data_IF_124423450988
#
_entry.id   IF_124423450988
#
_cell.length_a   1.000
_cell.length_b   1.000
_cell.length_c   1.000
_cell.angle_alpha   90.00
_cell.angle_beta   90.00
_cell.angle_gamma   90.00
#
_symmetry.space_group_name_H-M   'P 1'
#
loop_
_entity.id
_entity.type
_entity.pdbx_description
1 polymer ?
#
# COMPACT_ATOMS: atom_id res chain seq x y z
N UNK A 1 15.85 14.20 14.97
CA UNK A 1 14.67 12.38 14.94
C UNK A 1 13.69 12.05 15.79
N UNK A 2 13.56 12.63 16.58
CA UNK A 2 12.16 12.71 17.27
C UNK A 2 11.50 12.08 16.29
N UNK A 3 10.58 12.61 15.60
CA UNK A 3 9.64 11.91 14.67
C UNK A 3 9.45 10.54 14.63
N UNK A 4 10.95 9.91 14.85
CA UNK A 4 10.67 8.38 14.35
C UNK A 4 10.90 7.41 15.54
N UNK A 5 10.79 8.59 17.24
CA UNK A 5 10.90 7.52 18.09
C UNK A 5 9.31 6.93 17.94
N UNK A 6 9.69 6.07 18.61
CA UNK A 6 8.39 4.32 18.95
C UNK A 6 7.78 4.50 20.18
N UNK A 7 6.28 4.99 19.85
CA UNK A 7 5.86 5.28 21.60
C UNK A 7 4.89 4.34 21.46
N UNK A 8 4.85 3.49 22.64
CA UNK A 8 3.13 2.82 23.12
C UNK A 8 1.93 3.93 22.56
N UNK A 9 0.70 3.45 21.98
CA UNK A 9 -0.38 4.07 21.51
C UNK A 9 -1.28 4.00 22.76
N UNK A 10 -0.97 3.27 23.54
CA UNK A 10 -2.04 2.97 24.68
C UNK A 10 -1.74 2.56 25.63
N UNK A 11 -1.30 2.69 26.85
CA UNK A 11 -0.57 3.00 28.43
C UNK A 11 0.30 3.65 28.40
N UNK A 12 1.39 3.16 29.39
CA UNK A 12 2.89 3.66 29.99
C UNK A 12 3.85 2.94 29.99
N UNK A 13 3.22 1.70 29.95
CA UNK A 13 4.39 0.07 30.07
C UNK A 13 6.18 0.32 29.14
N UNK A 14 5.95 -0.64 29.17
CA UNK A 14 7.58 -0.98 28.33
C UNK A 14 6.59 -2.07 27.50
N UNK A 15 7.65 -1.67 25.81
CA UNK A 15 7.13 -2.07 24.49
C UNK A 15 7.67 -3.71 24.37
N UNK A 16 6.12 -4.32 24.37
CA UNK A 16 6.41 -5.86 24.01
C UNK A 16 6.30 -5.99 22.70
N UNK A 17 6.57 -7.31 21.72
CA UNK A 17 6.75 -7.66 20.70
C UNK A 17 4.98 -7.20 20.10
N UNK A 18 3.79 -7.34 20.76
CA UNK A 18 2.22 -7.06 20.37
C UNK A 18 1.67 -6.21 20.98
N UNK A 19 2.81 -5.21 21.23
CA UNK A 19 2.20 -4.04 21.57
C UNK A 19 1.71 -2.83 20.52
N UNK A 20 0.97 -1.67 20.37
CA UNK A 20 0.54 -1.12 19.96
C UNK A 20 1.30 0.13 19.53
N UNK A 21 1.74 0.54 18.82
CA UNK A 21 2.69 1.62 19.05
C UNK A 21 2.10 2.38 17.42
N UNK A 22 2.80 3.77 17.59
CA UNK A 22 2.52 4.97 16.55
C UNK A 22 2.76 4.31 15.44
N UNK A 23 4.36 3.38 15.04
CA UNK A 23 4.62 2.79 14.03
C UNK A 23 3.08 1.78 13.57
N UNK A 24 2.88 0.76 14.71
CA UNK A 24 1.48 -0.21 14.08
C UNK A 24 0.28 -0.18 13.64
N UNK A 25 -0.36 1.33 14.22
CA UNK A 25 -1.09 2.15 13.78
C UNK A 25 -0.80 2.72 12.38
N UNK A 26 0.09 3.41 11.78
CA UNK A 26 0.65 3.69 10.46
C UNK A 26 0.94 2.80 9.40
N UNK A 27 1.34 1.71 9.95
CA UNK A 27 1.72 0.44 8.95
C UNK A 27 0.06 0.02 9.01
N UNK A 28 -1.19 -0.25 9.68
CA UNK A 28 -2.12 -0.45 9.67
C UNK A 28 -2.93 0.23 8.85
N UNK A 29 -2.87 1.31 8.86
CA UNK A 29 -3.82 2.31 7.75
C UNK A 29 -2.74 2.07 6.45
N UNK A 30 -1.63 2.06 6.39
CA UNK A 30 -1.10 1.64 4.90
C UNK A 30 -1.84 0.65 4.35
N UNK A 31 -2.01 -0.64 5.08
CA UNK A 31 -2.71 -1.88 4.56
C UNK A 31 -4.09 -1.81 4.20
N UNK A 32 -4.95 -0.81 5.34
CA UNK A 32 -5.95 -0.65 4.94
C UNK A 32 -6.15 0.19 3.35
N UNK A 33 -5.26 1.47 3.52
CA UNK A 33 -5.13 1.79 1.99
C UNK A 33 -5.14 1.50 0.91
N UNK A 34 -4.44 0.37 1.23
CA UNK A 34 -4.08 -0.77 0.14
C UNK A 34 -4.80 -1.65 -0.52
N UNK A 35 -5.79 -2.30 0.80
CA UNK A 35 -6.83 -2.69 0.67
C UNK A 35 -8.29 -1.98 -0.32
N UNK A 36 -8.31 -0.68 0.04
CA UNK A 36 -9.40 0.12 -0.19
C UNK A 36 -9.24 0.51 -1.70
N UNK A 37 -7.81 0.42 -1.82
CA UNK A 37 -7.48 1.34 -3.98
C UNK A 37 -7.25 -0.30 -4.62
N UNK A 38 -6.90 -1.40 -3.86
CA UNK A 38 -6.80 -2.64 -4.50
C UNK A 38 -8.63 -3.13 -4.48
N UNK A 39 -9.57 -3.25 -3.54
CA UNK A 39 -10.89 -3.84 -3.90
C UNK A 39 -11.62 -2.97 -3.96
N UNK A 40 -11.57 -1.54 -4.18
CA UNK A 40 -12.74 -0.38 -4.33
C UNK A 40 -12.29 -0.51 -5.84
N UNK A 41 -11.46 0.10 -6.18
CA UNK A 41 -10.53 0.11 -7.49
C UNK A 41 -10.70 -1.07 -8.72
N UNK A 42 -10.83 -2.24 -8.41
CA UNK A 42 -11.32 -3.71 -8.91
C UNK A 42 -12.40 -4.04 -8.96
N UNK A 43 -13.48 -3.18 -7.77
CA UNK A 43 -14.77 -4.50 -7.45
C UNK A 43 -15.40 -3.59 -8.74
N UNK A 44 -15.77 -2.39 -9.37
CA UNK A 44 -16.69 -2.58 -10.56
C UNK A 44 -16.18 -2.83 -11.80
N UNK A 45 -16.39 -4.38 -12.28
CA UNK A 45 -15.93 -4.22 -13.99
C UNK A 45 -17.24 -3.33 -14.48
N UNK A 46 -17.41 -2.13 -14.75
CA UNK A 46 -18.40 -1.47 -15.37
C UNK A 46 -17.55 -1.36 -16.98
N UNK A 47 -18.06 -1.27 -17.87
CA UNK A 47 -17.83 -1.34 -19.14
C UNK A 47 -17.51 -0.07 -19.27
N UNK A 48 -18.04 1.30 -18.71
CA UNK A 48 -17.63 2.69 -18.22
C UNK A 48 -16.71 2.86 -16.95
N UNK A 49 -15.66 3.17 -17.12
CA UNK A 49 -15.06 3.69 -16.01
C UNK A 49 -15.17 4.38 -15.17
N UNK A 50 -15.65 4.53 -14.35
CA UNK A 50 -15.72 5.36 -13.21
C UNK A 50 -14.19 6.39 -12.78
N UNK A 51 -14.33 7.43 -11.50
CA UNK A 51 -12.74 8.06 -11.79
C UNK A 51 -12.20 6.89 -11.10
N UNK A 52 -12.70 6.15 -9.89
CA UNK A 52 -11.99 5.19 -9.16
C UNK A 52 -10.78 4.00 -9.76
N UNK A 53 -11.70 3.70 -10.81
CA UNK A 53 -11.62 2.67 -11.45
C UNK A 53 -10.64 2.57 -12.84
N UNK A 54 -10.36 4.37 -13.34
CA UNK A 54 -9.91 4.26 -14.10
C UNK A 54 -8.29 4.51 -13.10
N UNK A 55 -8.13 5.14 -11.96
CA UNK A 55 -7.04 5.05 -11.44
C UNK A 55 -6.42 3.97 -10.72
N UNK A 56 -7.19 2.76 -10.76
CA UNK A 56 -7.04 1.29 -10.30
C UNK A 56 -6.15 0.68 -11.90
N UNK A 57 -6.93 1.10 -13.34
CA UNK A 57 -6.37 0.34 -14.52
C UNK A 57 -4.92 1.39 -14.47
N UNK A 58 -5.27 2.10 -14.33
CA UNK A 58 -3.42 3.22 -14.83
C UNK A 58 -2.83 2.39 -13.87
N UNK A 59 -2.77 2.49 -12.75
CA UNK A 59 -1.83 1.77 -12.05
C UNK A 59 -1.04 0.24 -12.16
N UNK A 60 -2.65 -0.70 -12.29
CA UNK A 60 -2.40 -2.12 -13.21
C UNK A 60 -1.35 -2.06 -14.41
N UNK A 61 -1.85 -1.58 -15.12
CA UNK A 61 -1.65 -1.45 -16.43
C UNK A 61 0.53 -0.61 -16.51
N UNK A 62 0.53 0.69 -15.28
CA UNK A 62 1.88 0.95 -15.57
C UNK A 62 2.70 -0.05 -14.59
N UNK A 63 2.52 -0.63 -13.85
CA UNK A 63 3.49 -2.22 -13.14
C UNK A 63 3.45 -3.24 -14.01
N UNK A 64 2.40 -3.85 -14.82
CA UNK A 64 2.48 -4.68 -15.49
C UNK A 64 3.40 -4.68 -16.56
N UNK A 65 3.05 -3.15 -16.90
CA UNK A 65 4.18 -3.00 -18.36
C UNK A 65 5.87 -2.84 -17.83
N UNK A 66 5.74 -2.28 -16.70
CA UNK A 66 7.23 -2.32 -15.69
C UNK A 66 7.43 -3.35 -15.63
N UNK A 67 6.75 -4.12 -15.23
CA UNK A 67 7.01 -5.57 -14.86
C UNK A 67 7.67 -6.64 -16.01
N UNK A 68 7.31 -6.65 -17.32
CA UNK A 68 7.63 -6.92 -18.54
C UNK A 68 8.42 -6.42 -19.15
N UNK A 69 8.60 -5.01 -18.80
CA UNK A 69 9.65 -4.48 -19.50
C UNK A 69 11.17 -4.44 -18.66
N UNK A 70 11.02 -4.82 -17.14
CA UNK A 70 12.55 -4.92 -16.58
C UNK A 70 12.67 -6.21 -16.31
N UNK A 71 11.63 -7.26 -16.24
CA UNK A 71 12.33 -8.76 -15.60
C UNK A 71 11.60 -9.68 -17.00
N UNK A 72 11.21 -9.01 -17.41
CA UNK A 72 10.46 -9.88 -19.02
C UNK A 72 9.38 -10.74 -18.43
N UNK A 73 8.33 -11.59 -19.82
CA UNK A 73 7.56 -12.31 -19.64
C UNK A 73 7.57 -13.16 -18.70
N UNK A 74 8.86 -14.17 -18.30
CA UNK A 74 8.48 -15.19 -16.94
C UNK A 74 8.26 -14.58 -15.89
N UNK A 75 8.58 -13.12 -15.65
CA UNK A 75 7.99 -12.47 -14.21
C UNK A 75 6.85 -12.07 -13.93
N UNK A 76 6.06 -12.71 -14.89
CA UNK A 76 4.31 -11.58 -15.23
C UNK A 76 3.65 -12.70 -14.12
N UNK A 77 3.94 -14.55 -13.82
CA UNK A 77 3.18 -14.83 -12.74
C UNK A 77 3.46 -14.33 -11.18
N UNK A 78 4.34 -13.85 -11.03
CA UNK A 78 5.15 -12.77 -10.38
C UNK A 78 4.36 -11.52 -9.70
N UNK A 79 3.58 -11.22 -10.46
CA UNK A 79 3.21 -9.68 -11.04
C UNK A 79 2.22 -9.42 -9.81
N UNK A 80 1.20 -10.38 -8.55
CA UNK A 80 0.69 -10.32 -7.96
C UNK A 80 1.59 -10.06 -6.83
N UNK A 81 2.54 -10.44 -6.61
CA UNK A 81 3.43 -10.05 -5.53
C UNK A 81 3.79 -8.59 -5.13
N UNK A 82 4.53 -8.30 -7.16
CA UNK A 82 5.07 -6.88 -7.12
C UNK A 82 4.12 -6.28 -7.07
N UNK A 83 3.04 -6.03 -7.45
CA UNK A 83 1.67 -5.08 -7.63
C UNK A 83 1.38 -4.69 -5.83
N UNK A 84 1.21 -6.03 -5.16
CA UNK A 84 0.95 -5.40 -3.75
C UNK A 84 2.39 -5.09 -3.27
N UNK A 85 3.26 -5.19 -3.17
CA UNK A 85 4.44 -4.54 -2.92
C UNK A 85 4.58 -3.13 -3.00
N UNK A 86 4.29 -3.32 -4.22
CA UNK A 86 4.73 -1.94 -5.09
C UNK A 86 4.13 -1.10 -4.63
N UNK A 87 2.18 -1.13 -4.31
CA UNK A 87 0.97 -0.23 -4.31
C UNK A 87 1.93 -0.34 -2.55
N UNK A 88 1.67 -0.97 -1.41
CA UNK A 88 2.14 -0.91 -0.39
C UNK A 88 3.15 0.19 0.08
N UNK A 89 4.31 0.23 -0.61
CA UNK A 89 5.36 0.84 -0.52
C UNK A 89 4.85 2.60 -0.59
N UNK A 90 4.49 2.63 -1.96
CA UNK A 90 4.18 4.10 -2.39
C UNK A 90 3.15 4.38 -1.45
N UNK A 91 1.98 3.82 -0.99
CA UNK A 91 1.07 4.33 -0.42
C UNK A 91 1.58 4.75 1.05
N UNK A 92 3.19 3.70 1.90
CA UNK A 92 3.34 4.21 2.96
C UNK A 92 3.85 5.19 2.85
N UNK A 93 4.69 5.45 2.32
CA UNK A 93 5.57 6.92 1.82
C UNK A 93 4.62 8.01 1.37
N UNK A 94 3.93 7.92 0.76
CA UNK A 94 2.47 9.05 0.84
C UNK A 94 1.90 9.43 1.84
N UNK A 95 1.65 8.06 2.89
CA UNK A 95 1.33 8.40 4.05
C UNK A 95 2.65 9.39 5.55
N UNK A 96 3.67 8.77 4.87
CA UNK A 96 5.04 9.33 5.43
C UNK A 96 4.81 11.20 5.26
N UNK A 97 4.24 11.38 4.26
CA UNK A 97 4.61 12.83 3.69
C UNK A 97 3.23 13.63 4.61
N UNK A 98 2.48 13.11 5.26
CA UNK A 98 1.42 13.68 6.07
C UNK A 98 2.08 14.51 7.07
N UNK A 99 2.29 15.68 7.82
CA UNK A 99 2.52 16.03 8.95
C UNK A 99 2.02 15.63 10.65
N UNK A 100 3.00 15.16 11.49
CA UNK A 100 2.88 14.42 12.70
C UNK A 100 3.28 14.93 13.77
#
# INVERSE_FOLDING_TARGET
MDQFIVEPLFGSGPIHWYTVTNVTLWMGLSVVALVLVMLVGTSKRALVPGRAQSIGELAYGFVHKMVEDVAGRDAVPYFPYIMTLFMFIVLSNFLGLLPM
#
